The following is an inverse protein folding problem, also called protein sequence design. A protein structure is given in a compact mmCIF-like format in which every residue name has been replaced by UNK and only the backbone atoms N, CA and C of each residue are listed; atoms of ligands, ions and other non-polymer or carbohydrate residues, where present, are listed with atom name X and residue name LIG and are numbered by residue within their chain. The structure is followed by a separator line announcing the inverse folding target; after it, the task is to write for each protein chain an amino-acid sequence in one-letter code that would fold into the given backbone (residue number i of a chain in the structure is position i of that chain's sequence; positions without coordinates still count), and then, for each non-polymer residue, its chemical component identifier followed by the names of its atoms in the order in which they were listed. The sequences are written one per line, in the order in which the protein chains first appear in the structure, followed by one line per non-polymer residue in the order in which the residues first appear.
data_IF_970198309789
#
_entry.id   IF_970198309789
#
_cell.length_a   1.000
_cell.length_b   1.000
_cell.length_c   1.000
_cell.angle_alpha   90.00
_cell.angle_beta   90.00
_cell.angle_gamma   90.00
#
_symmetry.space_group_name_H-M   'P 1'
#
loop_
_entity.id
_entity.type
_entity.pdbx_description
1 polymer ?
#
# COMPACT_ATOMS: atom_id res chain seq x y z
N UNK A 1 -15.08 53.57 -88.57
CA UNK A 1 -15.33 53.78 -87.12
C UNK A 1 -14.69 52.68 -86.17
N UNK A 2 -13.24 52.90 -86.07
CA UNK A 2 -12.32 51.59 -85.35
C UNK A 2 -12.82 51.65 -84.08
N UNK A 3 -12.69 50.36 -83.40
CA UNK A 3 -11.51 50.69 -81.79
C UNK A 3 -12.09 50.46 -80.81
N UNK A 4 -11.67 48.65 -80.22
CA UNK A 4 -11.28 49.06 -79.03
C UNK A 4 -12.36 48.70 -77.49
N UNK A 5 -11.84 46.76 -77.29
CA UNK A 5 -11.50 47.19 -75.77
C UNK A 5 -11.30 45.43 -75.57
N UNK A 6 -10.45 44.75 -75.38
CA UNK A 6 -9.81 43.52 -74.52
C UNK A 6 -10.51 43.21 -73.55
N UNK A 7 -11.41 42.28 -72.93
CA UNK A 7 -10.38 41.74 -71.70
C UNK A 7 -10.91 40.29 -71.21
N UNK A 8 -10.02 38.95 -71.26
CA UNK A 8 -9.76 37.74 -70.27
C UNK A 8 -11.36 37.01 -70.53
N UNK A 9 -10.81 35.81 -70.84
CA UNK A 9 -10.67 34.98 -69.37
C UNK A 9 -10.39 33.18 -69.96
N UNK A 10 -9.18 32.88 -69.14
CA UNK A 10 -8.80 30.84 -69.29
C UNK A 10 -8.30 30.57 -70.41
N UNK A 11 -7.32 29.29 -70.45
CA UNK A 11 -7.05 29.04 -69.54
C UNK A 11 -5.26 28.21 -69.74
N UNK A 12 -4.85 27.05 -69.36
CA UNK A 12 -4.14 26.41 -69.13
C UNK A 12 -2.72 26.98 -69.57
N UNK A 13 -1.86 25.88 -68.46
CA UNK A 13 -1.60 24.68 -67.73
C UNK A 13 0.21 24.81 -67.26
N UNK A 14 0.69 25.07 -66.74
CA UNK A 14 1.78 24.45 -66.28
C UNK A 14 2.24 24.27 -65.16
N UNK A 15 1.67 23.90 -64.01
CA UNK A 15 1.76 23.53 -62.82
C UNK A 15 3.74 22.51 -62.50
N UNK A 16 4.53 22.53 -61.94
CA UNK A 16 5.49 21.42 -62.03
C UNK A 16 5.02 20.70 -60.36
N UNK A 17 5.45 19.45 -61.16
CA UNK A 17 5.20 18.39 -60.11
C UNK A 17 6.03 18.53 -58.68
N UNK A 18 5.07 18.50 -57.60
CA UNK A 18 5.57 18.69 -56.14
C UNK A 18 5.18 17.14 -55.76
N UNK A 19 6.01 16.12 -56.14
CA UNK A 19 5.51 15.18 -55.45
C UNK A 19 5.91 14.69 -53.99
N UNK A 20 4.98 15.26 -52.88
CA UNK A 20 4.92 15.19 -51.86
C UNK A 20 4.60 14.04 -51.49
N UNK A 21 6.15 12.85 -51.10
CA UNK A 21 5.37 11.61 -50.54
C UNK A 21 5.40 11.81 -48.88
N UNK A 22 4.04 12.08 -48.78
CA UNK A 22 4.03 12.02 -47.29
C UNK A 22 3.58 10.19 -47.28
N UNK A 23 4.94 9.54 -46.35
CA UNK A 23 4.78 8.34 -45.80
C UNK A 23 4.02 8.45 -44.36
N UNK A 24 2.65 8.60 -44.23
CA UNK A 24 2.04 8.12 -43.26
C UNK A 24 2.19 6.78 -42.83
N UNK A 25 3.51 6.59 -41.76
CA UNK A 25 3.57 5.47 -41.24
C UNK A 25 2.83 5.67 -39.69
N UNK A 26 2.03 5.09 -40.08
CA UNK A 26 1.04 4.93 -38.66
C UNK A 26 1.72 3.52 -38.12
N UNK A 27 2.28 4.09 -37.25
CA UNK A 27 3.39 3.55 -35.82
C UNK A 27 1.82 3.27 -34.78
N UNK A 28 1.63 2.10 -35.21
CA UNK A 28 0.88 1.90 -34.00
C UNK A 28 2.20 1.28 -33.17
N UNK A 29 2.58 2.26 -32.07
CA UNK A 29 2.85 1.73 -31.06
C UNK A 29 1.68 1.19 -30.16
N UNK A 30 1.45 0.03 -30.20
CA UNK A 30 0.88 -0.52 -29.08
C UNK A 30 1.76 -1.03 -28.07
N UNK A 31 2.46 0.15 -27.25
CA UNK A 31 3.27 -0.07 -26.17
C UNK A 31 2.20 -0.97 -25.24
N UNK A 32 1.96 -2.40 -25.50
CA UNK A 32 1.01 -3.14 -24.49
C UNK A 32 2.26 -3.75 -23.68
N UNK A 33 2.57 -1.99 -22.69
CA UNK A 33 3.16 -2.73 -20.98
C UNK A 33 2.23 -4.00 -20.35
N UNK A 34 2.88 -4.96 -20.69
CA UNK A 34 2.49 -6.12 -19.85
C UNK A 34 2.30 -5.30 -18.63
N UNK A 35 0.88 -5.75 -18.43
CA UNK A 35 0.41 -5.94 -16.70
C UNK A 35 1.14 -6.17 -15.44
N UNK A 36 1.83 -5.26 -15.38
CA UNK A 36 2.76 -5.58 -14.09
C UNK A 36 1.49 -5.38 -13.00
N UNK A 37 0.80 -6.61 -12.39
CA UNK A 37 -0.23 -6.20 -12.04
C UNK A 37 0.01 -5.70 -10.46
N UNK A 38 -0.24 -4.28 -10.26
CA UNK A 38 0.59 -3.37 -9.55
C UNK A 38 -0.22 -3.82 -7.99
N UNK A 39 -1.14 -4.57 -7.95
CA UNK A 39 -1.76 -5.10 -6.66
C UNK A 39 -1.96 -6.42 -6.52
N UNK A 40 -1.35 -7.52 -5.42
CA UNK A 40 -1.74 -8.81 -5.66
C UNK A 40 -2.68 -9.46 -4.48
N UNK A 41 -3.61 -9.90 -4.24
CA UNK A 41 -4.12 -10.07 -3.43
C UNK A 41 -4.19 -11.86 -3.54
N UNK A 42 -4.01 -12.22 -2.15
CA UNK A 42 -3.63 -13.32 -1.78
C UNK A 42 -5.01 -13.90 -0.71
N UNK A 43 -5.44 -15.41 -0.69
CA UNK A 43 -6.27 -15.96 0.32
C UNK A 43 -5.61 -16.19 1.82
N UNK A 44 -5.44 -15.75 2.69
CA UNK A 44 -5.00 -16.27 3.66
C UNK A 44 -5.55 -17.30 4.44
N UNK A 45 -6.54 -17.66 4.55
CA UNK A 45 -8.14 -17.74 5.13
C UNK A 45 -9.43 -17.41 4.60
N UNK A 46 -10.34 -17.81 5.02
CA UNK A 46 -11.96 -17.45 5.09
C UNK A 46 -11.98 -15.96 5.22
N UNK A 47 -11.35 -15.14 5.78
CA UNK A 47 -11.74 -13.98 6.48
C UNK A 47 -10.95 -13.24 6.01
N UNK A 48 -9.73 -13.67 6.62
CA UNK A 48 -8.38 -12.87 6.19
C UNK A 48 -7.22 -13.16 4.48
N UNK A 49 -7.26 -11.81 4.25
CA UNK A 49 -6.66 -11.71 2.97
C UNK A 49 -4.92 -11.05 3.12
N UNK A 50 -4.09 -11.43 2.18
CA UNK A 50 -2.84 -10.38 2.13
C UNK A 50 -3.29 -10.03 0.82
N UNK A 51 -3.18 -8.11 0.91
CA UNK A 51 -2.97 -7.78 -0.66
C UNK A 51 -1.35 -7.11 -0.48
N UNK A 52 -0.80 -6.96 -1.64
CA UNK A 52 0.71 -6.97 -1.90
C UNK A 52 0.70 -5.79 -2.92
N UNK A 53 1.09 -4.70 -2.26
CA UNK A 53 1.33 -3.71 -3.71
C UNK A 53 3.25 -3.18 -3.25
N UNK A 54 3.24 -2.65 -4.29
CA UNK A 54 4.88 -2.11 -5.15
C UNK A 54 4.99 -0.71 -5.37
N UNK A 55 5.94 -0.09 -4.53
CA UNK A 55 6.61 1.42 -4.41
C UNK A 55 7.75 1.46 -5.42
N UNK A 56 8.19 2.41 -5.83
CA UNK A 56 9.84 2.79 -6.28
C UNK A 56 10.63 3.67 -5.29
N UNK A 57 10.96 2.72 -4.52
CA UNK A 57 12.28 3.32 -2.91
C UNK A 57 13.47 3.75 -3.65
N UNK A 58 13.54 4.74 -3.68
CA UNK A 58 15.34 4.94 -4.88
C UNK A 58 15.80 4.37 -6.31
N UNK A 59 15.11 4.08 -6.87
CA UNK A 59 15.36 3.16 -7.91
C UNK A 59 14.92 1.66 -7.70
N UNK A 60 14.65 1.33 -6.48
CA UNK A 60 14.24 0.11 -6.19
C UNK A 60 12.80 -0.23 -5.58
N UNK A 61 12.15 -1.32 -6.70
CA UNK A 61 10.39 -1.37 -6.30
C UNK A 61 10.56 -2.51 -4.93
N UNK A 62 10.40 -1.86 -4.24
CA UNK A 62 9.59 -2.45 -2.96
C UNK A 62 8.34 -2.98 -2.73
N UNK A 63 8.58 -4.24 -2.06
CA UNK A 63 7.11 -4.38 -1.92
C UNK A 63 6.18 -3.90 -0.32
N UNK A 64 5.01 -3.71 -0.53
CA UNK A 64 4.12 -3.90 1.06
C UNK A 64 3.10 -4.41 0.93
N UNK A 65 3.15 -5.25 2.28
CA UNK A 65 2.17 -6.58 2.29
C UNK A 65 1.50 -5.68 3.47
N UNK A 66 0.42 -6.02 3.67
CA UNK A 66 -0.77 -5.86 4.46
C UNK A 66 -2.48 -6.53 4.43
N UNK A 67 -3.06 -6.72 5.55
CA UNK A 67 -4.17 -7.25 5.52
C UNK A 67 -5.40 -6.75 5.44
N UNK A 68 -6.43 -7.62 4.70
CA UNK A 68 -7.78 -7.09 5.21
C UNK A 68 -8.54 -8.52 5.40
N UNK A 69 -9.51 -7.95 6.56
CA UNK A 69 -10.60 -8.73 7.43
C UNK A 69 -11.71 -8.58 7.03
N UNK A 70 -12.61 -9.68 6.56
CA UNK A 70 -13.52 -9.56 6.24
C UNK A 70 -14.60 -10.06 7.52
N UNK A 71 -16.01 -9.14 8.00
CA UNK A 71 -16.20 -9.42 8.91
C UNK A 71 -17.72 -8.99 8.29
N UNK A 72 -18.95 -9.85 8.74
CA UNK A 72 -20.71 -9.27 8.37
C UNK A 72 -21.17 -8.35 8.44
N UNK A 73 -20.44 -7.09 9.10
CA UNK A 73 -20.80 -5.22 8.71
C UNK A 73 -19.83 -5.10 7.33
N UNK A 74 -18.84 -5.19 6.99
CA UNK A 74 -17.76 -5.13 6.03
C UNK A 74 -16.73 -5.31 5.57
N UNK A 75 -15.68 -5.08 4.93
CA UNK A 75 -14.14 -5.53 5.21
C UNK A 75 -13.36 -4.30 6.08
N UNK A 76 -12.95 -4.41 6.42
CA UNK A 76 -11.45 -3.54 7.53
C UNK A 76 -10.08 -3.76 6.54
N UNK A 77 -9.66 -2.66 6.65
CA UNK A 77 -8.26 -2.37 5.58
C UNK A 77 -7.29 -2.44 6.85
N UNK A 78 -5.95 -3.28 7.19
CA UNK A 78 -4.28 -2.93 8.18
C UNK A 78 -3.42 -2.41 7.03
N UNK A 79 -3.62 -1.07 7.33
CA UNK A 79 -2.77 -0.17 6.51
C UNK A 79 -3.03 -0.18 4.96
N UNK A 80 -2.49 1.40 4.61
CA UNK A 80 -3.13 1.54 3.20
C UNK A 80 -1.83 0.93 1.97
N UNK A 81 -2.43 0.75 0.65
CA UNK A 81 -1.48 -0.02 -0.55
C UNK A 81 -0.17 1.72 -0.34
N UNK A 82 0.91 0.99 -0.22
CA UNK A 82 1.84 2.45 -0.74
C UNK A 82 1.72 3.22 -2.00
N UNK A 83 1.50 1.65 -3.25
CA UNK A 83 1.53 2.57 -4.50
C UNK A 83 -0.28 3.20 -4.15
N UNK A 84 -0.10 4.73 -4.83
CA UNK A 84 -1.63 5.40 -4.56
C UNK A 84 -2.67 5.04 -5.69
N UNK A 85 -2.14 4.22 -6.87
CA UNK A 85 -2.84 4.26 -7.81
C UNK A 85 -3.37 2.69 -7.73
N UNK A 86 -3.19 2.08 -6.44
CA UNK A 86 -4.08 0.93 -6.00
C UNK A 86 -5.10 1.47 -4.95
N UNK A 87 -5.24 2.54 -4.35
CA UNK A 87 -6.20 2.70 -3.16
C UNK A 87 -7.69 2.85 -3.81
N UNK A 88 -7.88 2.75 -5.12
CA UNK A 88 -9.51 2.77 -5.18
C UNK A 88 -9.34 1.25 -5.70
N UNK A 89 -8.39 0.58 -6.72
CA UNK A 89 -8.45 -0.72 -7.20
C UNK A 89 -8.56 -1.50 -6.11
N UNK A 90 -7.96 -1.60 -5.10
CA UNK A 90 -8.34 -2.74 -3.78
C UNK A 90 -9.91 -2.49 -3.25
N UNK A 91 -10.37 -1.04 -3.11
CA UNK A 91 -12.01 -1.41 -2.83
C UNK A 91 -12.47 -1.57 -3.32
N UNK A 92 -12.32 -1.83 -5.15
CA UNK A 92 -13.09 -2.03 -6.12
C UNK A 92 -12.85 -4.17 -6.17
N UNK A 93 -11.79 -4.15 -5.86
CA UNK A 93 -11.49 -5.68 -5.84
C UNK A 93 -12.38 -6.57 -4.53
N UNK A 94 -12.31 -5.90 -3.29
CA UNK A 94 -13.17 -6.33 -2.33
C UNK A 94 -14.65 -6.41 -2.79
N UNK A 95 -15.19 -4.94 -3.04
CA UNK A 95 -16.57 -5.62 -3.59
C UNK A 95 -16.50 -6.24 -4.29
N UNK A 96 -16.01 -6.49 -5.25
CA UNK A 96 -16.29 -7.25 -6.66
C UNK A 96 -15.68 -8.66 -6.50
N UNK A 97 -14.97 -9.18 -5.04
CA UNK A 97 -14.73 -10.44 -4.68
C UNK A 97 -15.65 -10.69 -4.08
N UNK A 98 -16.19 -9.83 -3.01
CA UNK A 98 -17.21 -10.35 -1.64
C UNK A 98 -17.88 -9.74 -1.42
N UNK A 99 -18.63 -8.65 -2.29
CA UNK A 99 -20.33 -7.88 -2.43
C UNK A 99 -19.78 -7.01 -1.20
N UNK A 100 -18.50 -7.07 -0.73
CA UNK A 100 -18.67 -6.00 0.74
C UNK A 100 -18.10 -4.62 0.36
N UNK A 101 -18.18 -3.46 0.84
CA UNK A 101 -17.87 -2.18 1.06
C UNK A 101 -16.69 -1.89 2.36
N UNK A 102 -15.49 -1.42 2.14
CA UNK A 102 -14.93 -1.38 3.39
C UNK A 102 -15.15 -0.35 4.43
N UNK A 103 -15.31 -0.69 5.55
CA UNK A 103 -15.90 0.49 6.39
C UNK A 103 -14.65 0.65 7.35
N UNK A 104 -13.59 0.39 7.75
CA UNK A 104 -12.31 1.52 8.39
C UNK A 104 -11.27 0.40 7.88
N UNK A 105 -10.08 1.86 7.91
CA UNK A 105 -8.38 1.21 7.47
C UNK A 105 -7.66 2.01 9.14
N UNK A 106 -6.99 0.75 9.33
CA UNK A 106 -6.26 1.00 10.43
C UNK A 106 -4.40 0.99 10.36
N UNK A 107 -4.25 2.20 10.01
CA UNK A 107 -2.50 1.94 10.31
C UNK A 107 -1.60 1.85 11.14
N UNK A 108 -0.61 0.85 10.93
CA UNK A 108 0.55 0.51 11.75
C UNK A 108 1.30 1.43 12.11
N UNK A 109 1.82 2.01 11.34
CA UNK A 109 2.26 3.72 11.91
C UNK A 109 2.02 4.60 10.69
N UNK A 110 2.99 5.82 10.93
CA UNK A 110 2.81 7.14 10.30
C UNK A 110 3.45 7.38 9.06
N UNK A 111 4.29 5.97 8.56
CA UNK A 111 5.06 6.43 6.91
C UNK A 111 4.21 5.44 5.89
N UNK A 112 4.50 6.37 4.70
CA UNK A 112 3.26 5.99 3.72
C UNK A 112 3.03 4.60 2.94
N UNK A 113 3.23 3.53 3.43
CA UNK A 113 3.07 2.14 3.13
C UNK A 113 2.13 1.85 3.91
N UNK A 114 1.69 2.72 5.18
CA UNK A 114 0.61 2.65 6.61
C UNK A 114 -0.55 3.01 6.02
N UNK A 115 -0.03 4.89 6.43
CA UNK A 115 -1.01 5.45 6.58
C UNK A 115 -1.75 6.49 5.13
N UNK A 116 0.01 6.25 4.21
CA UNK A 116 -0.73 7.19 3.12
C UNK A 116 -1.64 7.53 2.35
N UNK A 117 -2.54 6.42 2.74
CA UNK A 117 -3.72 6.76 2.10
C UNK A 117 -5.39 7.29 2.68
N UNK A 118 -4.58 8.11 4.10
CA UNK A 118 -5.91 8.57 4.59
C UNK A 118 -6.81 9.52 4.18
N UNK A 119 -5.88 10.42 3.14
CA UNK A 119 -6.67 11.82 2.72
C UNK A 119 -7.67 11.27 1.44
N UNK A 120 -7.36 9.64 0.57
CA UNK A 120 -8.24 9.19 0.10
C UNK A 120 -9.22 8.31 0.86
N UNK A 121 -9.32 8.38 1.47
CA UNK A 121 -10.25 7.14 2.59
C UNK A 121 -11.19 8.28 3.47
N UNK A 122 -10.82 9.20 4.24
CA UNK A 122 -11.53 10.27 4.65
C UNK A 122 -12.40 11.11 3.44
N UNK A 123 -11.78 11.39 2.61
CA UNK A 123 -12.83 12.00 1.45
C UNK A 123 -14.22 11.05 1.03
N UNK A 124 -13.59 10.25 0.57
CA UNK A 124 -14.88 9.02 0.77
C UNK A 124 -15.80 8.59 1.47
N UNK A 125 -15.27 9.10 3.17
CA UNK A 125 -16.26 9.11 4.46
C UNK A 125 -15.80 7.57 4.83
N UNK A 126 -15.00 6.86 4.17
CA UNK A 126 -14.21 5.52 4.95
C UNK A 126 -13.15 6.12 6.23
N UNK A 127 -14.24 5.38 7.75
CA UNK A 127 -13.22 5.75 8.68
C UNK A 127 -11.88 5.92 8.51
N UNK A 128 -10.82 6.34 9.25
CA UNK A 128 -9.60 6.09 9.82
C UNK A 128 -9.20 6.02 10.91
N UNK A 129 -7.94 5.35 11.06
CA UNK A 129 -7.77 4.73 12.73
C UNK A 129 -6.27 4.63 12.44
N UNK A 130 -5.99 5.54 13.72
CA UNK A 130 -4.15 5.20 13.97
C UNK A 130 -4.22 5.98 15.54
N UNK A 131 -2.83 5.28 16.27
CA UNK A 131 -2.64 5.67 17.63
C UNK A 131 -2.21 6.98 18.03
N UNK A 132 -2.49 8.26 19.45
CA UNK A 132 -2.06 8.97 19.59
C UNK A 132 -1.05 9.43 18.88
N UNK A 133 0.24 9.01 19.25
CA UNK A 133 1.30 8.95 18.81
C UNK A 133 1.73 8.80 16.91
N UNK A 134 0.70 7.87 16.10
CA UNK A 134 0.68 7.59 14.76
C UNK A 134 0.39 9.21 14.09
N UNK A 135 -1.03 9.45 14.78
CA UNK A 135 -1.16 11.22 14.21
C UNK A 135 -0.36 12.09 15.10
N UNK A 136 0.40 12.25 16.00
CA UNK A 136 0.91 13.34 15.92
C UNK A 136 2.14 13.13 15.44
N UNK A 137 2.63 12.35 14.52
CA UNK A 137 3.84 12.42 13.54
C UNK A 137 3.61 12.23 12.24
N UNK A 138 2.28 12.05 11.94
CA UNK A 138 1.90 12.18 10.49
C UNK A 138 1.48 14.25 10.80
N UNK A 139 0.98 14.61 11.66
CA UNK A 139 0.57 16.00 11.60
C UNK A 139 2.10 16.79 12.12
N UNK A 140 3.52 16.21 12.66
CA UNK A 140 4.51 16.88 12.58
C UNK A 140 5.08 16.60 10.68
N UNK A 141 4.60 15.61 10.28
CA UNK A 141 5.56 15.53 9.17
C UNK A 141 4.18 16.08 7.57
N UNK A 142 2.95 16.85 7.95
CA UNK A 142 1.95 17.54 6.96
C UNK A 142 1.70 16.69 6.42
N UNK A 143 1.46 15.26 6.99
CA UNK A 143 0.38 14.25 6.53
C UNK A 143 -1.15 14.14 7.01
N UNK A 144 -2.10 13.75 6.52
CA UNK A 144 -3.18 13.69 6.89
C UNK A 144 -3.04 12.77 8.22
N UNK A 145 -4.08 13.01 9.31
CA UNK A 145 -4.27 12.68 10.60
C UNK A 145 -5.69 11.39 9.92
N UNK A 146 -5.56 10.45 11.30
CA UNK A 146 -6.75 9.43 11.07
C UNK A 146 -7.52 10.22 11.78
N UNK A 147 -9.09 9.87 11.47
CA UNK A 147 -10.51 10.33 11.65
C UNK A 147 -10.80 10.15 13.15
N UNK A 148 -10.23 8.70 13.52
CA UNK A 148 -10.19 8.50 15.19
C UNK A 148 -9.07 8.06 15.13
N UNK A 149 -8.73 8.23 16.70
CA UNK A 149 -7.60 7.42 17.62
C UNK A 149 -7.96 5.86 18.31
N UNK A 150 -6.89 5.51 17.76
CA UNK A 150 -7.55 3.67 18.44
C UNK A 150 -6.37 3.72 19.67
N UNK A 151 -6.56 3.32 20.88
CA UNK A 151 -5.98 2.78 22.26
C UNK A 151 -5.47 1.42 22.05
N UNK A 152 -4.62 1.30 22.05
CA UNK A 152 -3.91 -0.34 21.58
C UNK A 152 -3.80 -0.86 23.10
N UNK A 153 -4.19 -2.45 23.16
CA UNK A 153 -4.17 -3.27 24.39
C UNK A 153 -5.94 -3.50 24.20
N UNK A 154 -6.69 -2.81 23.43
CA UNK A 154 -8.09 -3.02 23.68
C UNK A 154 -8.22 -4.13 22.47
N UNK A 155 -9.50 -4.89 23.03
CA UNK A 155 -9.71 -6.01 21.15
C UNK A 155 -11.17 -5.34 20.80
N UNK A 156 -10.48 -5.30 19.63
CA UNK A 156 -11.69 -4.74 19.15
C UNK A 156 -12.85 -5.60 18.05
N UNK A 157 -13.94 -5.23 18.60
CA UNK A 157 -14.82 -6.00 17.46
C UNK A 157 -15.90 -5.64 16.68
N UNK A 158 -16.16 -6.41 15.73
CA UNK A 158 -16.46 -5.63 14.56
C UNK A 158 -17.09 -6.84 13.62
N UNK A 159 -18.52 -6.84 13.13
CA UNK A 159 -19.29 -7.79 12.40
C UNK A 159 -19.25 -9.01 12.83
N UNK A 160 -18.81 -9.58 14.42
CA UNK A 160 -18.73 -10.69 14.41
C UNK A 160 -17.40 -11.55 14.59
N UNK A 161 -16.15 -10.85 13.75
CA UNK A 161 -14.42 -10.53 14.20
C UNK A 161 -14.33 -9.90 15.23
N UNK A 162 -12.86 -10.19 15.52
CA UNK A 162 -12.04 -10.13 16.47
C UNK A 162 -10.48 -9.48 16.36
N UNK A 163 -10.41 -8.42 16.67
CA UNK A 163 -8.70 -8.27 16.39
C UNK A 163 -8.03 -6.85 17.53
N UNK A 164 -7.00 -7.14 17.91
CA UNK A 164 -6.17 -5.99 19.04
C UNK A 164 -5.37 -5.58 17.76
N UNK A 165 -5.16 -4.20 18.47
CA UNK A 165 -4.09 -3.33 17.75
C UNK A 165 -3.05 -3.16 18.99
N UNK A 166 -1.65 -3.53 18.83
CA UNK A 166 -0.59 -2.98 20.00
C UNK A 166 0.25 -2.88 19.87
N UNK A 167 0.54 -1.77 20.68
CA UNK A 167 2.17 -1.05 20.48
C UNK A 167 2.97 -1.47 22.27
N UNK A 168 3.74 -2.63 21.04
CA UNK A 168 4.73 -3.03 23.13
C UNK A 168 5.84 -2.44 22.60
N UNK A 169 6.33 -1.21 21.87
CA UNK A 169 7.45 -0.24 22.30
C UNK A 169 8.10 0.37 21.07
N UNK A 170 8.98 1.13 20.75
CA UNK A 170 9.64 1.56 19.65
C UNK A 170 10.34 0.09 18.70
N UNK A 171 10.59 0.16 17.68
CA UNK A 171 11.61 -0.67 16.99
C UNK A 171 11.61 -0.02 15.33
N UNK A 172 10.73 -0.62 14.41
CA UNK A 172 11.31 0.10 12.97
C UNK A 172 10.69 2.12 12.88
N UNK A 173 9.88 2.16 13.82
CA UNK A 173 9.13 3.43 14.03
C UNK A 173 9.08 3.52 15.13
N UNK A 174 9.23 5.21 16.10
CA UNK A 174 8.49 5.13 17.64
C UNK A 174 7.33 4.91 17.45
N UNK A 175 6.16 4.72 16.93
CA UNK A 175 4.89 4.35 16.70
C UNK A 175 4.37 3.14 16.34
N UNK A 176 5.16 2.20 15.88
CA UNK A 176 4.73 1.24 15.09
C UNK A 176 3.76 0.27 16.18
N UNK A 177 2.69 -0.37 15.52
CA UNK A 177 2.21 -1.30 15.94
C UNK A 177 1.64 -2.61 15.33
N UNK A 178 1.60 -3.44 16.05
CA UNK A 178 0.74 -5.15 15.25
C UNK A 178 -0.54 -5.10 15.86
N UNK A 179 -0.67 -5.77 14.34
CA UNK A 179 -2.49 -6.49 14.69
C UNK A 179 -2.64 -7.94 14.65
N UNK A 180 -3.16 -8.17 15.71
CA UNK A 180 -3.23 -9.64 16.19
C UNK A 180 -4.62 -10.16 16.20
N UNK A 181 -4.77 -11.09 15.18
CA UNK A 181 -5.91 -11.81 15.22
C UNK A 181 -6.08 -13.42 16.18
N UNK A 182 -6.77 -12.98 16.75
CA UNK A 182 -7.09 -14.31 17.86
C UNK A 182 -7.06 -15.54 17.67
N UNK A 183 -8.95 -15.38 16.23
CA UNK A 183 -9.65 -16.21 16.23
C UNK A 183 -8.41 -17.06 15.08
N UNK A 184 -7.42 -16.87 14.40
CA UNK A 184 -6.60 -17.46 13.10
C UNK A 184 -5.30 -17.69 13.55
N UNK A 185 -5.29 -17.13 14.73
CA UNK A 185 -3.64 -17.14 15.08
C UNK A 185 -2.70 -16.33 14.28
N UNK A 186 -2.85 -15.45 13.88
CA UNK A 186 -2.27 -14.48 12.47
C UNK A 186 -1.67 -13.02 13.59
N UNK A 187 -0.42 -12.48 13.11
CA UNK A 187 0.17 -11.50 13.43
C UNK A 187 0.32 -10.86 12.35
N UNK A 188 -0.56 -9.45 12.02
CA UNK A 188 0.28 -8.52 10.80
C UNK A 188 1.84 -7.86 12.12
N UNK A 189 2.96 -7.90 11.69
CA UNK A 189 3.62 -7.70 12.32
C UNK A 189 4.57 -6.36 11.51
N UNK A 190 3.41 -5.93 10.18
CA UNK A 190 4.13 -4.64 9.73
C UNK A 190 5.44 -4.59 9.64
N UNK A 191 5.79 -3.43 9.58
CA UNK A 191 7.61 -2.94 8.97
C UNK A 191 7.99 -3.32 10.46
N UNK A 192 7.44 -3.64 12.04
CA UNK A 192 8.16 -3.83 12.75
C UNK A 192 8.82 -5.71 12.86
N UNK A 193 8.40 -6.17 11.89
CA UNK A 193 8.86 -7.54 11.56
C UNK A 193 9.34 -7.71 10.52
N UNK A 194 10.48 -8.28 10.11
CA UNK A 194 11.42 -7.89 8.68
C UNK A 194 10.78 -9.31 8.02
N UNK A 195 10.78 -9.80 6.66
CA UNK A 195 10.62 -11.29 6.19
C UNK A 195 12.26 -11.91 6.11
N UNK A 196 11.93 -13.08 6.60
CA UNK A 196 12.41 -14.27 6.58
C UNK A 196 14.07 -14.00 5.87
N UNK A 197 14.08 -13.46 4.51
CA UNK A 197 14.87 -13.45 3.43
C UNK A 197 15.37 -12.07 3.44
N UNK A 198 15.11 -10.69 4.65
CA UNK A 198 15.58 -9.64 4.50
C UNK A 198 16.95 -10.01 5.22
N UNK A 199 18.02 -8.79 4.61
CA UNK A 199 19.08 -9.03 4.82
C UNK A 199 19.76 -8.08 5.99
N UNK A 200 18.84 -6.94 6.25
CA UNK A 200 19.32 -5.79 6.74
C UNK A 200 18.07 -5.10 7.25
N UNK A 201 17.93 -4.11 8.15
CA UNK A 201 16.79 -3.49 9.02
C UNK A 201 15.84 -2.65 7.49
N UNK A 202 16.39 -2.77 7.17
CA UNK A 202 16.01 -1.14 5.47
C UNK A 202 15.97 -0.17 6.52
N UNK A 203 15.28 0.91 6.02
CA UNK A 203 15.17 2.11 6.75
C UNK A 203 14.88 2.26 8.20
N UNK A 204 15.41 2.79 9.14
CA UNK A 204 15.33 2.93 10.44
C UNK A 204 15.40 4.15 11.01
N UNK A 205 15.51 5.49 10.40
CA UNK A 205 15.19 6.63 10.74
C UNK A 205 14.81 7.17 11.52
N UNK A 206 13.71 6.62 11.50
CA UNK A 206 12.45 7.09 12.24
C UNK A 206 12.59 6.19 13.94
N UNK A 207 13.23 5.40 13.85
CA UNK A 207 12.86 3.96 15.01
C UNK A 207 14.08 4.37 15.99
N UNK A 208 13.90 3.31 16.72
CA UNK A 208 14.57 3.22 17.99
C UNK A 208 15.38 1.47 17.83
N UNK A 209 16.57 1.25 16.98
CA UNK A 209 17.02 -0.09 17.06
C UNK A 209 17.32 -0.51 18.48
N UNK A 210 17.57 0.23 19.66
CA UNK A 210 18.14 -0.33 20.78
C UNK A 210 16.86 -0.54 21.76
N UNK A 211 15.32 0.01 21.78
CA UNK A 211 14.46 -0.60 22.27
C UNK A 211 13.89 -1.75 20.81
N UNK A 212 14.33 -1.88 19.82
CA UNK A 212 13.75 -2.97 19.17
C UNK A 212 13.89 -4.71 19.54
N UNK A 213 14.99 -4.76 20.44
CA UNK A 213 15.20 -6.11 20.61
C UNK A 213 14.15 -6.23 22.07
N UNK A 214 14.05 -5.53 23.01
CA UNK A 214 13.14 -5.50 23.97
C UNK A 214 12.02 -5.57 23.73
N UNK A 215 11.46 -4.45 22.98
CA UNK A 215 9.39 -4.80 22.37
C UNK A 215 9.84 -5.57 21.84
N UNK A 216 10.48 -6.44 20.79
CA UNK A 216 10.15 -7.92 20.03
C UNK A 216 9.90 -8.92 20.97
N UNK A 217 10.87 -8.90 22.13
CA UNK A 217 10.73 -10.17 23.33
C UNK A 217 9.24 -9.45 24.21
N UNK A 218 8.96 -8.72 24.32
CA UNK A 218 7.11 -8.25 24.53
C UNK A 218 6.36 -8.51 24.09
N UNK A 219 6.59 -8.50 22.32
CA UNK A 219 6.04 -9.07 21.26
C UNK A 219 5.40 -10.84 21.51
N UNK A 220 6.51 -11.51 21.39
CA UNK A 220 6.68 -12.94 21.27
C UNK A 220 5.96 -13.04 22.87
N UNK A 221 6.23 -12.40 24.23
CA UNK A 221 5.72 -13.23 25.55
C UNK A 221 4.13 -12.74 25.76
N UNK A 222 3.56 -11.78 24.90
CA UNK A 222 2.29 -11.20 24.79
C UNK A 222 1.53 -12.42 23.96
N UNK A 223 1.71 -13.37 22.76
CA UNK A 223 1.24 -14.07 21.64
C UNK A 223 2.20 -15.20 21.59
N UNK A 224 1.88 -16.18 22.63
CA UNK A 224 2.62 -17.57 22.42
C UNK A 224 2.59 -18.35 21.19
N UNK A 225 1.14 -18.22 20.89
CA UNK A 225 0.55 -18.80 19.84
C UNK A 225 0.44 -18.51 18.74
N UNK A 226 1.29 -17.61 18.13
CA UNK A 226 1.40 -17.08 16.78
C UNK A 226 1.58 -18.20 16.02
N UNK A 227 0.43 -18.62 15.24
CA UNK A 227 0.71 -19.57 13.83
C UNK A 227 1.55 -19.25 12.42
N UNK A 228 0.78 -17.94 12.02
CA UNK A 228 1.54 -17.27 10.94
C UNK A 228 1.91 -15.66 10.92
N UNK A 229 2.72 -14.94 10.32
CA UNK A 229 3.14 -13.62 10.42
C UNK A 229 3.21 -13.10 9.26
N UNK A 230 2.74 -12.07 9.22
CA UNK A 230 3.02 -10.72 7.78
C UNK A 230 3.83 -10.11 8.29
N UNK A 231 5.00 -9.91 7.94
CA UNK A 231 6.09 -8.53 7.91
C UNK A 231 5.74 -7.74 6.80
N UNK A 232 6.01 -6.84 6.85
CA UNK A 232 5.66 -5.41 5.77
C UNK A 232 5.98 -5.35 4.85
N UNK A 233 6.84 -6.16 4.74
CA UNK A 233 7.87 -5.89 3.13
C UNK A 233 8.10 -7.68 2.89
N UNK A 234 8.36 -7.78 1.75
CA UNK A 234 9.12 -8.48 1.09
C UNK A 234 8.02 -10.02 0.76
N UNK A 235 8.50 -11.31 1.06
CA UNK A 235 7.68 -12.48 0.76
C UNK A 235 7.60 -12.65 2.48
N UNK A 236 6.15 -12.66 2.82
CA UNK A 236 5.03 -13.01 3.73
C UNK A 236 4.39 -14.39 4.04
N UNK A 237 5.03 -14.82 2.86
CA UNK A 237 4.83 -17.14 3.06
C UNK A 237 5.68 -17.37 4.33
N UNK A 238 4.69 -18.18 4.82
CA UNK A 238 5.06 -19.20 5.92
C UNK A 238 6.80 -19.25 6.13
N UNK A 239 7.19 -18.90 7.23
CA UNK A 239 8.72 -18.67 7.66
C UNK A 239 9.07 -18.20 8.76
N UNK A 240 10.06 -18.15 9.19
CA UNK A 240 10.41 -17.62 11.03
C UNK A 240 10.91 -16.27 11.10
N UNK A 241 9.91 -15.50 10.59
CA UNK A 241 9.81 -13.85 10.03
C UNK A 241 10.53 -13.23 11.60
N UNK A 242 9.95 -13.84 12.90
CA UNK A 242 10.72 -13.17 13.79
C UNK A 242 11.61 -13.50 14.37
N UNK A 243 12.18 -14.70 14.31
CA UNK A 243 14.16 -14.83 14.77
C UNK A 243 14.55 -14.03 13.64
N UNK A 244 14.46 -14.18 12.04
CA UNK A 244 14.95 -13.45 11.30
C UNK A 244 15.23 -11.91 11.52
N UNK A 245 14.32 -11.29 12.08
CA UNK A 245 14.01 -10.22 12.88
C UNK A 245 14.81 -9.82 13.96
N UNK A 246 14.71 -11.06 15.16
CA UNK A 246 15.45 -10.49 16.25
C UNK A 246 17.16 -10.76 15.51
N UNK A 247 17.76 -11.79 14.23
CA UNK A 247 19.29 -11.66 14.25
C UNK A 247 19.15 -10.40 13.38
N UNK A 248 18.13 -9.49 12.60
CA UNK A 248 18.71 -8.34 11.85
C UNK A 248 18.70 -7.90 13.28
N UNK A 249 18.61 -7.20 13.89
CA UNK A 249 17.99 -6.07 15.42
C UNK A 249 19.80 -6.43 15.91
N UNK A 250 20.33 -7.86 16.20
CA UNK A 250 21.55 -8.17 16.56
C UNK A 250 22.75 -7.92 16.34
N UNK A 251 22.28 -7.50 14.12
CA UNK A 251 23.27 -7.19 13.66
C UNK A 251 23.63 -6.29 13.30
N UNK A 252 22.97 -5.06 14.01
CA UNK A 252 22.54 -3.68 13.67
C UNK A 252 22.96 -2.94 15.17
N UNK A 253 23.31 -3.69 16.07
CA UNK A 253 23.52 -3.53 17.35
C UNK A 253 25.30 -3.37 17.90
#
# INVERSE_FOLDING_TARGET
MDNFKLRSVLSLLSVPLFVLYFFTTLISTKNVQAQQKPLVIDKLNERLYVYTTYHDFQGTLVSANAIYLLTNDGAILFDTPWDSTQYQPLLDSIQAKHGLSVIGVYATHWHDDRAGGFDFYNKKGIPTYATSLTNQLLAANKKTTATHIVNTGEMISVGGEKFQMDFFGAGHSLDNTVIWFPSYRVLQGGCFIKSAEATDLGFVGDGDIKQWKPSLARLIANYPDIEMVIPGHDSWKPADHIKATDRLIEQAN
#
